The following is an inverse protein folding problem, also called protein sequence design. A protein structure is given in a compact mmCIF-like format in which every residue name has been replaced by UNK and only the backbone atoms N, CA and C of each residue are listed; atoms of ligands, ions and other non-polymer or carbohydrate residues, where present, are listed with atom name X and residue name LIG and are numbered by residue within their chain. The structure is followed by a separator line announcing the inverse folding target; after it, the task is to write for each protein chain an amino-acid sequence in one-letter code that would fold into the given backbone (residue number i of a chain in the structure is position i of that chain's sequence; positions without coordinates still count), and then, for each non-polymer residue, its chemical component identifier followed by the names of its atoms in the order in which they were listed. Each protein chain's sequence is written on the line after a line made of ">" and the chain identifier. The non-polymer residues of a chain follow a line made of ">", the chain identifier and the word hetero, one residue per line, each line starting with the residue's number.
data_IF_494741146415
#
_entry.id   IF_494741146415
#
_cell.length_a   1.000
_cell.length_b   1.000
_cell.length_c   1.000
_cell.angle_alpha   90.00
_cell.angle_beta   90.00
_cell.angle_gamma   90.00
#
_symmetry.space_group_name_H-M   'P 1'
#
loop_
_entity.id
_entity.type
_entity.pdbx_description
1 polymer ?
#
# COMPACT_ATOMS: atom_id res chain seq x y z
N UNK A 1 -12.83 19.22 8.90
CA UNK A 1 -11.71 18.86 7.78
C UNK A 1 -10.53 18.66 8.26
N UNK A 2 -9.76 17.29 7.98
CA UNK A 2 -8.73 17.29 8.63
C UNK A 2 -7.75 17.42 7.52
N UNK A 3 -6.81 18.58 7.48
CA UNK A 3 -5.49 18.35 6.82
C UNK A 3 -4.84 17.41 6.86
N UNK A 4 -4.10 16.98 5.36
CA UNK A 4 -3.37 15.97 5.07
C UNK A 4 -2.40 15.76 4.96
N UNK A 5 -1.39 17.39 5.34
CA UNK A 5 -0.29 17.15 4.73
C UNK A 5 0.78 17.30 6.45
N UNK A 6 0.25 17.09 7.41
CA UNK A 6 0.96 16.90 8.77
C UNK A 6 1.57 15.14 8.89
N UNK A 7 1.05 14.23 7.76
CA UNK A 7 1.88 13.25 8.18
C UNK A 7 2.97 13.16 7.09
N UNK A 8 4.42 12.64 8.02
CA UNK A 8 5.68 12.72 7.46
C UNK A 8 5.67 11.51 6.22
N UNK A 9 4.89 10.67 6.35
CA UNK A 9 4.91 9.09 5.53
C UNK A 9 4.18 8.94 4.23
N UNK A 10 3.32 9.78 3.87
CA UNK A 10 2.12 9.71 3.28
C UNK A 10 1.35 8.38 2.98
N UNK A 11 1.41 7.75 3.97
CA UNK A 11 0.99 5.85 4.02
C UNK A 11 0.44 6.20 5.62
N UNK A 12 -1.44 6.33 4.99
CA UNK A 12 -2.36 6.25 6.20
C UNK A 12 -2.52 4.88 5.94
N UNK A 13 -2.38 4.12 7.07
CA UNK A 13 -3.51 2.63 7.04
C UNK A 13 -4.91 3.37 6.99
N UNK A 14 -5.44 3.68 5.95
CA UNK A 14 -6.80 3.15 5.96
C UNK A 14 -7.32 2.14 4.94
N UNK A 15 -8.20 1.55 5.77
CA UNK A 15 -8.86 0.19 5.15
C UNK A 15 -9.64 0.74 3.68
N UNK A 16 -9.13 0.78 2.59
CA UNK A 16 -10.00 1.39 1.48
C UNK A 16 -11.14 0.04 1.15
N UNK A 17 -11.12 -1.30 1.06
CA UNK A 17 -11.88 -2.36 0.92
C UNK A 17 -12.64 -2.73 2.32
N UNK A 18 -13.78 -2.89 2.12
CA UNK A 18 -14.83 -3.48 3.03
C UNK A 18 -14.37 -4.64 3.81
N UNK A 19 -14.00 -5.03 5.02
CA UNK A 19 -14.17 -6.31 5.95
C UNK A 19 -14.35 -7.46 5.32
N UNK A 20 -15.07 -7.53 4.57
CA UNK A 20 -15.48 -9.29 3.73
C UNK A 20 -14.40 -9.45 2.89
N UNK A 21 -13.89 -8.39 2.16
CA UNK A 21 -12.40 -8.26 1.27
C UNK A 21 -11.65 -7.58 1.35
N UNK A 22 -11.26 -7.14 2.60
CA UNK A 22 -10.00 -6.77 3.27
C UNK A 22 -8.80 -7.36 2.42
N UNK A 23 -8.53 -8.73 2.26
CA UNK A 23 -7.68 -9.25 1.96
C UNK A 23 -7.45 -9.64 0.72
N UNK A 24 -8.56 -9.44 -0.07
CA UNK A 24 -8.52 -9.39 -1.99
C UNK A 24 -7.53 -8.43 -2.66
N UNK A 25 -6.32 -9.22 -3.59
CA UNK A 25 -5.50 -8.81 -3.96
C UNK A 25 -6.26 -8.89 -5.60
N UNK A 26 -6.65 -7.68 -5.97
CA UNK A 26 -7.30 -7.69 -7.11
C UNK A 26 -6.65 -7.38 -8.53
N UNK A 27 -5.44 -6.70 -8.31
CA UNK A 27 -4.27 -6.59 -9.41
C UNK A 27 -2.92 -7.16 -9.07
N UNK A 28 -2.53 -8.11 -10.30
CA UNK A 28 -1.62 -8.98 -9.92
C UNK A 28 -0.62 -8.22 -11.27
N UNK A 29 0.60 -7.31 -11.08
CA UNK A 29 0.91 -6.87 -12.27
C UNK A 29 2.08 -8.03 -12.82
N UNK A 30 2.31 -7.57 -13.98
CA UNK A 30 3.23 -8.87 -14.84
C UNK A 30 4.52 -8.22 -14.79
N UNK A 31 5.46 -9.38 -15.30
CA UNK A 31 7.06 -8.79 -15.20
C UNK A 31 7.55 -7.91 -16.18
N UNK A 32 6.37 -7.55 -17.20
CA UNK A 32 6.46 -7.31 -18.68
C UNK A 32 6.47 -5.64 -19.03
N UNK A 33 7.62 -5.07 -19.43
CA UNK A 33 7.42 -3.41 -19.51
C UNK A 33 7.08 -2.98 -18.57
N UNK A 34 6.27 -1.84 -18.34
CA UNK A 34 6.11 -0.67 -17.10
C UNK A 34 5.73 -1.81 -16.22
N UNK A 35 4.88 -2.26 -16.17
CA UNK A 35 4.36 -3.08 -15.07
C UNK A 35 4.84 -3.48 -14.21
N UNK A 36 7.08 -4.16 -14.60
CA UNK A 36 7.55 -4.40 -13.17
C UNK A 36 7.92 -3.13 -12.74
N UNK A 37 7.97 -1.71 -13.12
CA UNK A 37 8.17 -0.52 -12.68
C UNK A 37 6.77 -0.74 -11.24
N UNK A 38 5.64 -0.93 -11.57
CA UNK A 38 4.56 -1.18 -10.41
C UNK A 38 4.67 -2.18 -9.57
N UNK A 39 5.34 -2.82 -10.21
CA UNK A 39 5.23 -4.20 -9.23
C UNK A 39 6.58 -3.93 -8.27
N UNK A 40 7.37 -3.12 -8.84
CA UNK A 40 8.91 -2.95 -7.27
C UNK A 40 7.96 -1.81 -6.55
N UNK A 41 7.27 -0.44 -7.15
CA UNK A 41 6.89 0.28 -6.14
C UNK A 41 5.95 -0.27 -5.25
N UNK A 42 4.86 -1.32 -5.82
CA UNK A 42 3.78 -1.91 -4.71
C UNK A 42 4.16 -2.77 -3.46
N UNK A 43 5.35 -3.67 -4.03
CA UNK A 43 6.43 -4.30 -3.48
C UNK A 43 7.18 -3.55 -2.50
N UNK A 44 7.76 -2.29 -2.26
CA UNK A 44 8.02 -1.18 -1.57
C UNK A 44 7.14 -0.78 -0.64
N UNK A 45 5.92 -0.69 -1.25
CA UNK A 45 4.64 -0.11 -0.31
C UNK A 45 4.14 -1.25 1.06
N UNK A 46 4.16 -2.31 0.19
CA UNK A 46 3.82 -3.48 1.21
C UNK A 46 5.08 -3.82 2.43
N UNK A 47 6.42 -3.36 1.95
CA UNK A 47 7.37 -3.33 2.75
C UNK A 47 7.31 -2.23 3.88
N UNK A 48 7.39 -1.09 3.37
CA UNK A 48 6.95 -0.11 4.39
C UNK A 48 5.53 -0.03 5.32
N UNK A 49 4.84 -1.22 4.90
CA UNK A 49 3.14 -1.15 5.61
C UNK A 49 3.99 -2.45 6.78
N UNK A 50 4.34 -2.80 6.50
CA UNK A 50 5.09 -4.31 7.27
C UNK A 50 5.86 -3.92 8.21
N UNK A 51 6.68 -3.14 8.16
CA UNK A 51 7.65 -2.08 8.87
C UNK A 51 6.52 -1.57 9.75
N UNK A 52 5.99 -0.53 9.60
CA UNK A 52 5.14 0.43 10.64
C UNK A 52 4.41 -0.74 11.66
N UNK A 53 3.98 -1.96 11.23
CA UNK A 53 2.83 -2.49 11.82
C UNK A 53 3.50 -3.73 12.73
N UNK A 54 5.31 -3.74 12.38
CA UNK A 54 6.08 -4.22 13.87
C UNK A 54 6.55 -3.36 14.63
N UNK A 55 5.86 -2.35 14.50
CA UNK A 55 6.58 -1.43 15.65
C UNK A 55 5.18 -0.77 16.53
N UNK A 56 4.03 -1.01 16.56
CA UNK A 56 3.10 -1.22 16.89
C UNK A 56 2.70 -2.12 17.91
#
# INVERSE_FOLDING_TARGET
>A
YRYAHDYDEAQVEQQHLPDAIKDRTYYHPTDRGYEKTIKDRLDAFEAARRKARKTS
#
